data_IF_466720194612
#
_entry.id   IF_466720194612
#
_cell.length_a   1.000
_cell.length_b   1.000
_cell.length_c   1.000
_cell.angle_alpha   90.00
_cell.angle_beta   90.00
_cell.angle_gamma   90.00
#
_symmetry.space_group_name_H-M   'P 1'
#
loop_
_entity.id
_entity.type
_entity.pdbx_description
1 polymer ?
#
# COMPACT_ATOMS: atom_id res chain seq x y z
N UNK A 1 -8.31 -7.39 18.36
CA UNK A 1 -8.13 -7.65 16.47
C UNK A 1 -7.45 -7.45 15.65
N UNK A 2 -6.83 -8.23 14.53
CA UNK A 2 -5.78 -8.19 14.38
C UNK A 2 -6.40 -7.26 12.77
N UNK A 3 -4.84 -6.09 12.20
CA UNK A 3 -4.57 -5.77 11.08
C UNK A 3 -4.83 -6.61 10.15
N UNK A 4 -4.46 -7.82 9.88
CA UNK A 4 -4.56 -9.05 8.73
C UNK A 4 -6.29 -9.57 8.86
N UNK A 5 -6.86 -9.67 10.03
CA UNK A 5 -8.05 -10.24 10.12
C UNK A 5 -9.21 -9.01 9.50
N UNK A 6 -9.15 -7.66 9.82
CA UNK A 6 -9.63 -6.34 9.61
C UNK A 6 -9.36 -6.15 7.98
N UNK A 7 -8.22 -6.41 7.44
CA UNK A 7 -8.21 -6.40 6.13
C UNK A 7 -9.19 -7.79 5.32
N UNK A 8 -8.35 -8.41 5.94
CA UNK A 8 -9.67 -9.92 5.28
C UNK A 8 -10.93 -9.37 5.35
N UNK A 9 -12.04 -8.54 6.39
CA UNK A 9 -13.05 -8.86 6.85
C UNK A 9 -13.64 -7.73 5.77
N UNK A 10 -12.67 -6.71 5.37
CA UNK A 10 -12.62 -5.74 4.31
C UNK A 10 -12.64 -6.16 2.73
N UNK A 11 -12.05 -6.82 2.87
CA UNK A 11 -11.81 -7.48 1.17
C UNK A 11 -12.89 -8.46 0.99
N UNK A 12 -13.24 -9.61 1.96
CA UNK A 12 -14.23 -10.22 1.54
C UNK A 12 -15.63 -9.31 1.18
N UNK A 13 -16.07 -8.66 2.05
CA UNK A 13 -17.24 -8.17 1.98
C UNK A 13 -17.50 -6.96 0.76
N UNK A 14 -16.19 -7.40 -0.03
CA UNK A 14 -16.31 -6.14 -1.32
C UNK A 14 -15.54 -5.01 -1.67
N UNK A 15 -14.79 -4.59 -0.91
CA UNK A 15 -13.71 -3.39 -0.91
C UNK A 15 -13.04 -3.88 -2.18
N UNK A 16 -12.35 -2.64 -2.97
CA UNK A 16 -11.52 -2.88 -4.12
C UNK A 16 -10.16 -2.24 -3.85
N UNK A 17 -10.30 -1.72 -2.60
CA UNK A 17 -9.44 -0.49 -1.84
C UNK A 17 -9.58 -0.76 -0.41
N UNK A 18 -8.07 -0.79 0.53
CA UNK A 18 -7.85 -1.04 1.73
C UNK A 18 -7.15 0.42 2.00
N UNK A 19 -7.37 0.73 3.04
CA UNK A 19 -6.49 2.15 3.76
C UNK A 19 -6.24 1.90 5.18
N UNK A 20 -4.88 2.39 5.19
CA UNK A 20 -4.48 2.47 6.20
C UNK A 20 -5.20 4.18 7.19
N UNK A 21 -5.42 3.86 8.00
CA UNK A 21 -5.54 5.34 9.20
C UNK A 21 -7.14 5.55 8.64
N UNK A 22 -8.04 4.48 8.49
CA UNK A 22 -9.45 4.75 8.94
C UNK A 22 -9.85 4.94 10.07
N UNK A 23 -10.96 5.82 9.83
CA UNK A 23 -11.92 5.98 11.46
C UNK A 23 -12.10 4.81 12.43
N UNK A 24 -11.97 3.46 12.12
CA UNK A 24 -12.29 2.33 12.27
C UNK A 24 -11.02 1.72 12.87
N UNK A 25 -9.64 2.33 12.01
CA UNK A 25 -8.18 1.70 12.68
C UNK A 25 -7.86 2.95 12.55
N UNK A 26 -7.44 3.52 14.03
CA UNK A 26 -5.98 4.43 14.16
C UNK A 26 -5.37 4.37 14.58
N UNK A 27 -4.96 3.36 13.01
CA UNK A 27 -3.13 3.47 13.52
C UNK A 27 -2.39 4.42 11.76
N UNK A 28 -1.90 4.90 12.11
CA UNK A 28 -0.96 5.31 10.98
C UNK A 28 -0.37 4.53 10.15
N UNK A 29 -0.24 5.03 9.17
CA UNK A 29 0.62 3.95 8.32
C UNK A 29 2.27 3.59 9.02
N UNK A 30 2.87 2.30 8.95
CA UNK A 30 3.78 1.90 9.19
C UNK A 30 3.89 0.62 8.61
N UNK A 31 5.59 0.12 8.29
CA UNK A 31 5.76 -0.94 7.62
C UNK A 31 5.19 -1.82 8.43
N UNK A 32 5.27 -1.93 9.86
CA UNK A 32 4.46 -3.34 9.98
C UNK A 32 3.22 -3.42 9.75
N UNK A 33 2.45 -2.67 9.54
CA UNK A 33 1.14 -2.54 9.10
C UNK A 33 0.78 -2.68 7.87
N UNK A 34 1.52 -1.78 6.42
CA UNK A 34 1.58 -2.03 5.34
C UNK A 34 1.71 -3.76 4.89
N UNK A 35 2.95 -4.43 5.84
CA UNK A 35 3.30 -5.38 5.33
C UNK A 35 2.17 -6.18 5.61
N UNK A 36 1.70 -6.43 6.85
CA UNK A 36 0.47 -7.28 7.36
C UNK A 36 -0.66 -7.07 6.00
N UNK A 37 -1.40 -5.78 5.91
CA UNK A 37 -1.91 -5.64 4.56
C UNK A 37 -1.76 -6.13 3.34
N UNK A 38 -1.05 -5.77 2.85
CA UNK A 38 -0.32 -6.71 1.99
C UNK A 38 -0.51 -8.24 1.96
N UNK A 39 -0.24 -8.86 2.81
CA UNK A 39 -0.23 -9.89 2.45
C UNK A 39 -1.81 -10.89 3.18
N UNK A 40 -2.22 -9.58 3.46
CA UNK A 40 -4.15 -10.06 3.19
C UNK A 40 -4.28 -9.96 2.26
N UNK A 41 -4.11 -9.16 1.30
CA UNK A 41 -4.59 -8.62 -0.20
C UNK A 41 -3.73 -10.17 -0.98
N UNK A 42 -2.61 -10.23 -0.63
CA UNK A 42 -1.90 -11.67 -1.43
C UNK A 42 -2.77 -13.00 -1.15
N UNK A 43 -3.53 -13.26 0.13
CA UNK A 43 -3.73 -13.98 0.59
C UNK A 43 -5.02 -14.27 -0.37
N UNK A 44 -6.02 -13.18 -0.59
CA UNK A 44 -6.79 -12.87 -1.33
C UNK A 44 -6.87 -13.30 -2.83
N UNK A 45 -6.21 -12.20 -3.03
CA UNK A 45 -5.42 -12.88 -4.73
C UNK A 45 -5.25 -14.22 -5.22
N UNK A 46 -4.86 -14.98 -4.50
CA UNK A 46 -4.31 -16.05 -4.53
C UNK A 46 -6.20 -16.98 -4.23
N UNK A 47 -6.41 -16.95 -3.53
CA UNK A 47 -7.99 -17.69 -3.37
C UNK A 47 -9.50 -17.20 -4.64
N UNK A 48 -9.09 -15.66 -4.98
CA UNK A 48 -10.21 -15.32 -5.82
C UNK A 48 -9.68 -15.15 -7.20
N UNK A 49 -8.50 -14.39 -7.11
CA UNK A 49 -8.17 -14.26 -8.50
C UNK A 49 -8.21 -12.46 -8.46
N UNK A 50 -8.90 -12.11 -7.88
CA UNK A 50 -9.22 -10.42 -8.15
C UNK A 50 -8.00 -9.36 -7.15
N UNK A 51 -7.98 -8.44 -7.79
CA UNK A 51 -6.86 -7.76 -7.11
C UNK A 51 -7.28 -6.26 -6.38
N UNK A 52 -6.85 -6.59 -4.84
CA UNK A 52 -7.52 -5.00 -4.36
C UNK A 52 -6.23 -4.51 -3.99
N UNK A 53 -6.86 -2.89 -4.29
CA UNK A 53 -5.41 -1.99 -3.98
C UNK A 53 -5.38 -1.46 -2.73
N UNK A 54 -4.46 -1.06 -2.72
CA UNK A 54 -4.18 -0.23 -1.52
C UNK A 54 -3.46 1.25 -0.86
N UNK A 55 -4.49 2.08 -0.29
CA UNK A 55 -3.61 3.53 0.16
C UNK A 55 -3.08 3.79 1.59
N UNK A 56 -1.94 3.83 1.42
CA UNK A 56 -1.22 4.08 2.64
C UNK A 56 -0.92 5.99 2.62
N UNK A 57 -1.62 6.18 4.01
CA UNK A 57 -2.26 7.18 4.47
C UNK A 57 -2.00 7.59 5.56
N UNK A 58 -1.75 8.60 6.18
CA UNK A 58 -0.99 8.99 7.55
C UNK A 58 -0.01 9.06 7.96
N UNK A 59 0.95 10.21 8.52
CA UNK A 59 2.28 9.83 8.70
C UNK A 59 3.32 9.38 7.77
N UNK A 60 2.67 9.28 6.48
CA UNK A 60 3.29 10.00 4.94
C UNK A 60 3.81 11.03 5.25
N UNK A 61 5.24 11.41 5.31
CA UNK A 61 5.49 12.87 5.24
C UNK A 61 6.86 13.09 4.17
N UNK A 62 7.30 11.90 4.09
CA UNK A 62 8.59 12.12 4.04
C UNK A 62 8.74 10.95 2.16
N UNK A 63 9.35 11.50 1.33
CA UNK A 63 9.85 10.46 -0.02
C UNK A 63 10.50 8.99 0.35
N UNK A 64 11.44 9.36 1.63
CA UNK A 64 12.02 7.85 1.92
C UNK A 64 10.99 6.95 2.44
N UNK A 65 10.17 7.35 3.17
CA UNK A 65 8.68 6.99 3.80
C UNK A 65 7.96 5.93 3.00
N UNK A 66 7.68 6.41 1.83
CA UNK A 66 6.69 6.35 0.61
C UNK A 66 7.63 5.09 -0.30
N UNK A 67 9.16 5.30 -0.27
CA UNK A 67 10.05 4.85 -1.16
C UNK A 67 9.75 3.21 -0.20
N UNK A 68 10.02 3.25 1.13
CA UNK A 68 10.01 1.78 1.91
C UNK A 68 8.69 1.15 2.35
N UNK A 69 7.66 2.02 1.75
CA UNK A 69 6.06 0.99 1.52
C UNK A 69 6.21 0.91 0.02
N UNK A 70 6.79 1.41 -1.08
CA UNK A 70 6.50 1.08 -2.51
C UNK A 70 7.45 -0.46 -2.51
N UNK A 71 8.69 -0.45 -1.46
CA UNK A 71 9.53 -1.61 -1.54
C UNK A 71 8.68 -2.62 -1.12
N UNK A 72 7.92 -2.70 0.52
CA UNK A 72 7.18 -3.24 0.56
C UNK A 72 6.01 -4.15 -0.09
N UNK A 73 5.25 -2.61 -0.69
CA UNK A 73 3.63 -4.02 -1.94
C UNK A 73 5.17 -4.54 -2.94
N UNK A 74 5.80 -4.60 -3.47
CA UNK A 74 6.89 -4.81 -4.70
C UNK A 74 7.27 -6.16 -3.73
N UNK A 75 7.72 -6.52 -3.12
CA UNK A 75 8.51 -7.38 -2.41
C UNK A 75 6.97 -8.52 -2.01
N UNK A 76 5.82 -8.16 -1.60
CA UNK A 76 4.87 -9.16 -1.04
C UNK A 76 4.13 -9.35 -2.50
N UNK A 77 3.25 -7.80 -3.01
CA UNK A 77 2.64 -8.08 -4.18
C UNK A 77 3.02 -7.86 -5.62
N UNK A 78 4.06 -7.83 -5.30
CA UNK A 78 4.60 -7.44 -7.25
C UNK A 78 5.17 -6.62 -7.74
N UNK A 79 5.28 -6.33 -9.09
CA UNK A 79 5.59 -4.94 -9.64
C UNK A 79 4.01 -4.45 -10.49
N UNK A 80 3.20 -5.52 -10.56
CA UNK A 80 2.22 -5.48 -10.88
C UNK A 80 0.76 -4.19 -10.24
N UNK A 81 1.05 -4.35 -8.80
CA UNK A 81 0.46 -3.36 -8.39
C UNK A 81 1.39 -1.89 -7.94
N UNK A 82 2.54 -1.57 -8.62
CA UNK A 82 2.64 -0.48 -8.81
C UNK A 82 2.04 0.18 -9.58
N UNK A 83 1.10 0.27 -9.55
CA UNK A 83 0.23 1.30 -10.43
C UNK A 83 -0.93 2.27 -9.53
N UNK A 84 -1.32 3.56 -10.30
CA UNK A 84 -2.13 4.30 -9.50
C UNK A 84 -3.78 3.62 -9.47
N UNK A 85 -3.58 2.27 -10.13
CA UNK A 85 -4.77 1.10 -9.98
C UNK A 85 -4.69 0.51 -8.67
N UNK A 86 -3.85 0.08 -8.39
CA UNK A 86 -3.89 -0.98 -6.92
C UNK A 86 -2.73 0.13 -5.94
N UNK A 87 -1.88 1.02 -5.88
CA UNK A 87 -1.39 1.42 -5.03
C UNK A 87 -1.66 2.90 -5.05
N UNK A 88 -1.66 3.20 -4.00
CA UNK A 88 -1.96 4.97 -3.75
C UNK A 88 -1.58 5.43 -2.34
N UNK A 89 -0.75 6.61 -2.48
CA UNK A 89 -0.41 6.99 -1.36
C UNK A 89 -1.38 8.62 -0.71
N UNK A 90 -1.48 8.84 0.23
CA UNK A 90 -2.81 10.03 0.69
C UNK A 90 -2.35 11.23 0.50
N UNK A 91 -1.17 11.61 0.03
CA UNK A 91 -0.68 13.08 -0.16
C UNK A 91 -0.09 12.92 -1.74
N UNK A 92 -0.62 13.96 -2.37
CA UNK A 92 -0.66 14.11 -3.94
C UNK A 92 0.36 14.34 -4.14
N UNK A 93 1.27 15.68 -3.06
CA UNK A 93 2.79 16.28 -3.82
C UNK A 93 3.54 15.44 -3.23
N UNK A 94 3.40 14.12 -2.58
CA UNK A 94 4.66 13.22 -2.35
C UNK A 94 4.56 12.03 -3.52
N UNK A 95 3.49 12.10 -4.15
CA UNK A 95 3.82 10.84 -4.82
C UNK A 95 4.68 11.78 -6.18
N UNK A 96 4.52 13.22 -6.21
CA UNK A 96 5.33 13.81 -7.26
C UNK A 96 6.75 13.81 -6.73
N UNK A 97 7.22 13.64 -5.41
CA UNK A 97 8.34 13.77 -5.17
C UNK A 97 9.33 12.16 -5.19
N UNK A 98 8.07 11.19 -4.90
CA UNK A 98 8.62 9.98 -5.25
C UNK A 98 9.06 9.59 -6.84
N UNK A 99 7.99 10.04 -8.07
CA UNK A 99 8.15 9.77 -9.15
C UNK A 99 9.45 10.77 -9.56
N UNK A 100 9.62 11.70 -8.91
CA UNK A 100 11.22 12.49 -9.40
C UNK A 100 12.45 11.89 -8.77
N UNK A 101 12.48 10.95 -7.54
CA UNK A 101 13.20 10.37 -7.51
C UNK A 101 13.61 9.23 -8.26
N UNK A 102 12.51 8.30 -7.96
CA UNK A 102 12.76 7.04 -8.73
C UNK A 102 13.64 7.86 -10.17
N UNK A 103 12.54 8.48 -11.10
CA UNK A 103 13.31 9.00 -12.46
C UNK A 103 15.13 9.34 -12.02
N UNK A 104 15.39 9.98 -10.98
CA UNK A 104 16.52 10.39 -10.79
C UNK A 104 17.54 9.29 -10.52
N UNK A 105 16.92 8.04 -9.76
CA UNK A 105 17.70 6.77 -9.42
C UNK A 105 17.73 6.42 -10.98
N UNK A 106 16.94 6.30 -11.94
CA UNK A 106 17.26 5.58 -13.15
C UNK A 106 18.18 6.88 -13.90
N UNK A 107 18.31 7.62 -13.57
CA UNK A 107 19.36 8.42 -14.62
C UNK A 107 20.52 8.40 -14.28
N UNK A 108 21.03 7.85 -12.91
CA UNK A 108 22.30 7.68 -12.78
C UNK A 108 22.74 6.05 -13.31
N UNK A 109 22.24 5.60 -13.76
CA UNK A 109 22.42 3.64 -14.22
C UNK A 109 23.11 4.48 -15.81
#
# INVERSE_FOLDING_TARGET
>A
ESIFNASLIAVYAGADFIKTSTGKVPVNATPESVYVMCEAIRQYYAQTGKRIGLKVAGGVSKAQNAIRYLTIVNHVLGCEWLTPYYFRIGASQLMDDIVKEIKALQMIK
#
